data_IF_432053782204
#
_entry.id   IF_432053782204
#
_cell.length_a   1.000
_cell.length_b   1.000
_cell.length_c   1.000
_cell.angle_alpha   90.00
_cell.angle_beta   90.00
_cell.angle_gamma   90.00
#
_symmetry.space_group_name_H-M   'P 1'
#
loop_
_entity.id
_entity.type
_entity.pdbx_description
1 polymer ?
#
# COMPACT_ATOMS: atom_id res chain seq x y z
N UNK A 1 12.01 22.22 -15.35
CA UNK A 1 11.15 21.57 -14.37
C UNK A 1 11.13 19.88 -14.87
N UNK A 2 11.55 19.11 -14.22
CA UNK A 2 11.81 17.60 -14.95
C UNK A 2 10.13 17.20 -13.99
N UNK A 3 9.61 16.71 -15.00
CA UNK A 3 8.25 15.77 -14.38
C UNK A 3 8.73 14.72 -13.72
N UNK A 4 8.53 15.43 -12.05
CA UNK A 4 8.64 13.96 -10.76
C UNK A 4 7.88 12.38 -11.18
N UNK A 5 8.92 11.59 -11.85
CA UNK A 5 8.70 10.10 -12.49
C UNK A 5 7.84 9.70 -11.01
N UNK A 6 6.77 8.97 -11.36
CA UNK A 6 5.89 8.20 -10.27
C UNK A 6 6.38 7.06 -10.66
N UNK A 7 6.29 5.87 -9.52
CA UNK A 7 5.95 4.53 -9.31
C UNK A 7 4.71 4.59 -8.71
N UNK A 8 3.94 3.56 -9.54
CA UNK A 8 1.77 3.30 -8.50
C UNK A 8 2.21 2.43 -8.41
N UNK A 9 1.75 1.80 -7.29
CA UNK A 9 1.85 0.12 -6.44
C UNK A 9 0.31 0.21 -6.03
N UNK A 10 -0.18 -0.99 -6.76
CA UNK A 10 -1.64 -1.19 -6.14
C UNK A 10 -1.21 -2.64 -5.61
N UNK A 11 -1.92 -2.37 -4.66
CA UNK A 11 -2.36 -3.75 -3.66
C UNK A 11 -3.43 -3.71 -2.81
N UNK A 12 -4.37 -4.79 -2.21
CA UNK A 12 -5.17 -4.65 -1.36
C UNK A 12 -4.88 -5.27 0.21
N UNK A 13 -5.45 -4.89 1.09
CA UNK A 13 -4.99 -5.23 2.91
C UNK A 13 -6.50 -6.43 2.89
N UNK A 14 -6.52 -7.23 2.77
CA UNK A 14 -7.45 -8.59 3.13
C UNK A 14 -7.80 -8.67 4.51
N UNK A 15 -9.16 -8.42 4.52
CA UNK A 15 -9.95 -8.03 6.20
C UNK A 15 -9.72 -9.49 6.85
N UNK A 16 -9.73 -9.85 8.32
CA UNK A 16 -9.96 -10.94 8.70
C UNK A 16 -11.46 -11.19 8.95
N UNK A 17 -11.75 -12.87 8.58
CA UNK A 17 -12.69 -13.59 8.40
C UNK A 17 -13.83 -12.39 9.86
N UNK A 18 -15.19 -12.49 9.53
CA UNK A 18 -15.80 -12.09 10.64
C UNK A 18 -15.36 -10.45 10.94
N UNK A 19 -14.46 -9.68 10.55
CA UNK A 19 -14.38 -7.90 10.60
C UNK A 19 -15.31 -7.41 9.66
N UNK A 20 -16.12 -6.87 10.20
CA UNK A 20 -17.72 -6.21 9.17
C UNK A 20 -16.77 -5.04 8.69
N UNK A 21 -16.85 -4.39 7.24
CA UNK A 21 -16.27 -3.40 6.54
C UNK A 21 -16.76 -2.25 7.54
N UNK A 22 -16.65 -0.74 7.90
CA UNK A 22 -16.08 -0.15 8.54
C UNK A 22 -16.31 1.08 7.63
N UNK A 23 -17.30 1.93 7.79
CA UNK A 23 -17.72 3.29 6.81
C UNK A 23 -16.27 4.31 6.50
N UNK A 24 -15.41 4.43 7.88
CA UNK A 24 -14.04 5.43 7.87
C UNK A 24 -12.89 4.34 7.45
N UNK A 25 -13.03 3.48 7.54
CA UNK A 25 -12.18 2.31 7.12
C UNK A 25 -10.51 2.84 6.36
N UNK A 26 -11.47 3.31 5.41
CA UNK A 26 -10.47 4.17 3.93
C UNK A 26 -9.53 5.10 4.36
N UNK A 27 -10.13 5.90 5.37
CA UNK A 27 -9.91 7.43 5.51
C UNK A 27 -8.68 6.88 7.01
N UNK A 28 -9.35 5.91 7.86
CA UNK A 28 -8.55 5.45 8.89
C UNK A 28 -6.93 4.73 8.23
N UNK A 29 -6.98 4.14 7.35
CA UNK A 29 -5.56 3.15 6.83
C UNK A 29 -5.05 4.64 6.13
N UNK A 30 -5.44 5.57 5.45
CA UNK A 30 -5.08 6.67 4.94
C UNK A 30 -3.76 7.08 5.68
N UNK A 31 -5.16 7.42 7.04
CA UNK A 31 -4.57 8.18 8.48
C UNK A 31 -2.97 7.40 8.72
N UNK A 32 -3.26 6.31 9.05
CA UNK A 32 -2.08 5.46 9.56
C UNK A 32 -0.76 5.11 8.17
N UNK A 33 -1.41 5.09 6.99
CA UNK A 33 -0.25 5.36 6.23
C UNK A 33 0.87 6.84 6.49
N UNK A 34 -0.06 7.88 6.03
CA UNK A 34 0.83 8.86 6.56
C UNK A 34 1.70 9.09 7.39
N UNK A 35 0.91 8.58 9.32
CA UNK A 35 1.47 8.84 10.18
C UNK A 35 2.86 7.93 10.13
N UNK A 36 3.15 6.52 9.46
CA UNK A 36 4.22 6.07 9.65
C UNK A 36 5.19 5.98 8.49
N UNK A 37 5.01 7.01 7.28
CA UNK A 37 5.48 6.87 6.21
C UNK A 37 6.70 7.64 7.25
N UNK A 38 7.78 7.39 6.36
CA UNK A 38 9.33 7.86 6.04
C UNK A 38 9.45 8.46 4.91
N UNK A 39 10.64 9.60 5.06
CA UNK A 39 11.21 10.01 3.65
C UNK A 39 11.90 9.04 3.09
N UNK A 40 12.02 7.95 3.77
CA UNK A 40 12.92 6.50 3.06
C UNK A 40 11.76 5.91 2.13
N UNK A 41 10.50 5.77 2.64
CA UNK A 41 9.43 5.83 1.72
C UNK A 41 9.15 6.09 0.64
N UNK A 42 9.78 7.31 -0.50
CA UNK A 42 9.03 8.50 -0.62
C UNK A 42 7.67 8.38 -1.34
N UNK A 43 6.70 8.22 -0.27
CA UNK A 43 5.43 8.75 -0.57
C UNK A 43 5.08 10.05 -0.90
N UNK A 44 3.99 10.10 -1.86
CA UNK A 44 3.52 11.14 -2.94
C UNK A 44 2.20 11.21 -2.03
N UNK A 45 1.34 10.51 -2.65
CA UNK A 45 -0.27 10.11 -2.39
C UNK A 45 -0.34 8.95 -2.17
N UNK A 46 -1.69 8.77 -1.98
CA UNK A 46 -2.21 7.51 -0.89
C UNK A 46 -4.11 7.72 -1.64
N UNK A 47 -4.35 6.60 -2.28
CA UNK A 47 -6.16 6.23 -2.13
C UNK A 47 -6.24 5.04 -2.09
N UNK A 48 -7.28 5.36 -1.08
CA UNK A 48 -7.98 3.57 -0.37
C UNK A 48 -9.39 3.63 -1.27
N UNK A 49 -9.67 2.19 -1.08
CA UNK A 49 -11.25 2.19 -1.74
C UNK A 49 -11.83 0.53 -0.85
N UNK A 50 -12.65 1.09 -0.33
CA UNK A 50 -13.28 0.10 0.74
C UNK A 50 -14.04 -1.45 -0.55
N UNK A 51 -13.50 -2.50 -0.71
CA UNK A 51 -14.36 -3.40 -1.36
C UNK A 51 -14.82 -4.22 -0.18
N UNK A 52 -15.77 -5.03 -1.23
CA UNK A 52 -16.30 -6.80 0.14
C UNK A 52 -15.08 -7.75 0.22
N UNK A 53 -14.43 -7.70 1.91
CA UNK A 53 -13.62 -8.33 2.06
C UNK A 53 -12.18 -7.94 2.19
N UNK A 54 -12.06 -6.73 1.32
CA UNK A 54 -10.65 -6.27 1.35
C UNK A 54 -10.93 -4.57 1.23
N UNK A 55 -9.91 -3.80 1.70
CA UNK A 55 -9.18 -2.62 1.21
C UNK A 55 -8.42 -2.57 0.26
N UNK A 56 -8.65 -2.02 -0.88
CA UNK A 56 -7.67 -1.46 -2.00
C UNK A 56 -6.74 -0.52 -1.97
N UNK A 57 -5.78 -0.07 -2.26
CA UNK A 57 -4.65 0.75 -2.27
C UNK A 57 -4.24 1.36 -3.37
N UNK A 58 -3.84 2.71 -3.59
CA UNK A 58 -2.84 2.62 -4.27
C UNK A 58 -1.53 3.68 -3.93
N UNK A 59 -0.58 3.64 -4.16
CA UNK A 59 0.54 4.17 -3.29
C UNK A 59 1.10 4.83 -4.72
N UNK A 60 1.70 6.26 -4.87
CA UNK A 60 2.01 7.00 -5.32
C UNK A 60 3.37 7.11 -4.71
N UNK A 61 4.53 6.51 -5.42
CA UNK A 61 6.14 6.56 -4.43
C UNK A 61 6.96 7.36 -5.71
N UNK A 62 7.84 8.58 -5.36
CA UNK A 62 8.75 8.95 -6.37
C UNK A 62 9.97 8.10 -6.49
N UNK A 63 10.07 7.88 -7.99
CA UNK A 63 11.32 6.86 -8.80
C UNK A 63 12.13 7.49 -8.31
N UNK A 64 13.13 6.55 -7.67
CA UNK A 64 14.78 7.02 -7.48
C UNK A 64 15.79 6.03 -8.53
N UNK A 65 16.36 7.46 -9.35
CA UNK A 65 16.72 7.28 -10.26
C UNK A 65 18.52 6.09 -10.53
N UNK A 66 18.55 6.34 -8.95
CA UNK A 66 19.95 5.41 -8.36
C UNK A 66 18.87 3.95 -8.12
N UNK A 67 18.22 3.80 -8.21
CA UNK A 67 17.55 2.53 -7.12
C UNK A 67 17.54 1.31 -8.58
N UNK A 68 18.38 0.78 -8.60
CA UNK A 68 18.02 -0.58 -9.73
C UNK A 68 16.74 -1.66 -9.34
N UNK A 69 15.76 -1.56 -10.41
CA UNK A 69 15.12 -2.62 -10.75
C UNK A 69 13.65 -1.99 -10.47
N UNK A 70 12.90 -2.85 -11.25
CA UNK A 70 10.99 -2.47 -10.70
C UNK A 70 10.56 -2.93 -9.55
N UNK A 71 11.45 -3.68 -8.76
CA UNK A 71 10.92 -4.16 -7.38
C UNK A 71 11.51 -3.39 -6.27
N UNK A 72 11.92 -2.26 -6.77
CA UNK A 72 12.21 -1.61 -5.91
C UNK A 72 11.07 -0.34 -5.04
N UNK A 73 10.08 -0.05 -5.62
CA UNK A 73 8.74 0.37 -4.97
C UNK A 73 8.28 -0.34 -4.36
N UNK A 74 8.14 -1.52 -4.39
CA UNK A 74 7.44 -3.06 -4.51
C UNK A 74 7.61 -3.11 -3.04
N UNK A 75 9.39 -3.23 -2.70
CA UNK A 75 10.03 -3.38 -1.50
C UNK A 75 9.61 -2.15 -0.58
N UNK A 76 9.60 -0.75 -1.38
CA UNK A 76 9.51 0.58 -0.15
C UNK A 76 7.60 0.10 0.39
N UNK A 77 6.86 -0.21 -0.73
CA UNK A 77 5.81 -0.37 -0.54
C UNK A 77 4.77 -1.18 0.70
N UNK A 78 5.69 -2.71 0.41
CA UNK A 78 5.98 -3.86 1.84
C UNK A 78 6.58 -3.19 2.99
N UNK A 79 7.50 -2.56 2.78
CA UNK A 79 8.09 -1.71 4.41
C UNK A 79 7.25 -0.93 5.17
N UNK A 80 6.86 -0.13 4.51
CA UNK A 80 5.36 0.86 5.11
C UNK A 80 4.43 0.32 5.48
N UNK A 81 3.99 -1.08 4.80
CA UNK A 81 2.98 -1.40 5.33
C UNK A 81 3.14 -2.35 6.13
N UNK A 82 4.20 -3.31 6.13
CA UNK A 82 4.51 -4.52 7.53
C UNK A 82 4.90 -2.78 8.70
N UNK A 83 5.49 -1.39 8.72
CA UNK A 83 5.70 -1.02 9.79
C UNK A 83 3.99 -0.47 10.07
N UNK A 84 2.94 -0.49 9.36
CA UNK A 84 1.91 0.33 9.59
C UNK A 84 1.38 -0.75 10.91
N UNK A 85 1.24 -1.96 9.94
CA UNK A 85 1.02 -3.60 10.16
C UNK A 85 1.20 -3.83 12.06
N UNK A 86 2.61 -3.63 11.95
CA UNK A 86 3.45 -3.66 13.24
C UNK A 86 2.86 -2.45 14.18
N UNK A 87 2.81 -1.42 14.20
CA UNK A 87 2.55 -0.22 15.07
C UNK A 87 1.22 0.47 15.18
N UNK A 88 0.15 -0.04 14.16
CA UNK A 88 -1.24 -0.22 14.39
C UNK A 88 -2.22 -1.19 14.93
N UNK A 89 -2.91 -0.78 16.12
CA UNK A 89 -3.99 -1.82 17.00
C UNK A 89 -5.04 -2.25 15.45
N UNK A 90 -5.44 -0.90 15.04
CA UNK A 90 -6.67 -0.91 14.33
C UNK A 90 -6.51 -2.24 12.77
N UNK A 91 -5.00 -1.78 12.20
CA UNK A 91 -4.00 -2.76 11.16
C UNK A 91 -4.29 -3.89 11.29
N UNK A 92 -3.83 -4.19 12.63
CA UNK A 92 -3.96 -5.95 12.90
C UNK A 92 -4.31 -6.48 13.29
N UNK A 93 -6.02 -5.58 14.15
CA UNK A 93 -7.39 -6.71 14.27
C UNK A 93 -8.00 -7.08 13.50
N UNK A 94 -7.54 -5.99 12.32
CA UNK A 94 -8.92 -5.40 11.02
C UNK A 94 -8.26 -6.43 9.94
N UNK A 95 -7.03 -6.71 9.83
CA UNK A 95 -6.44 -7.09 8.14
C UNK A 95 -5.59 -8.08 8.49
N UNK A 96 -5.13 -8.74 7.66
CA UNK A 96 -3.97 -10.02 7.44
C UNK A 96 -2.67 -9.15 7.33
N UNK A 97 -1.39 -9.92 7.52
CA UNK A 97 -0.32 -9.06 7.08
C UNK A 97 -0.36 -8.83 5.53
N UNK A 98 -0.03 -7.87 5.11
CA UNK A 98 -0.06 -7.60 3.83
C UNK A 98 1.31 -8.91 3.33
N UNK A 99 0.90 -9.81 2.54
CA UNK A 99 1.80 -10.90 1.64
C UNK A 99 2.53 -9.75 0.74
N UNK A 100 3.83 -10.34 0.14
CA UNK A 100 4.88 -9.94 -0.92
C UNK A 100 3.58 -9.68 -2.08
N UNK A 101 3.62 -8.22 -2.56
CA UNK A 101 2.86 -7.64 -3.21
C UNK A 101 2.73 -8.74 -4.65
N UNK A 102 1.80 -9.62 -4.83
CA UNK A 102 1.38 -10.44 -6.31
C UNK A 102 2.48 -9.77 -7.49
N UNK A 103 2.87 -10.40 -8.09
CA UNK A 103 2.87 -10.42 -9.25
C UNK A 103 1.52 -9.85 -10.35
N UNK A 104 1.54 -8.46 -11.01
CA UNK A 104 -0.07 -8.60 -11.30
C UNK A 104 0.62 -9.87 -12.65
N UNK A 105 -0.45 -10.47 -12.49
CA UNK A 105 -1.02 -11.27 -13.93
C UNK A 105 -0.61 -10.52 -15.07
N UNK A 106 0.44 -10.84 -15.98
CA UNK A 106 0.98 -9.62 -17.17
C UNK A 106 -0.33 -9.97 -17.70
N UNK A 107 -0.45 -9.27 -18.63
CA UNK A 107 -1.71 -9.42 -19.86
C UNK A 107 -0.98 -10.04 -20.45
N UNK A 108 -1.36 -11.60 -20.68
CA UNK A 108 -1.36 -12.47 -21.41
C UNK A 108 -1.98 -11.88 -22.70
N UNK A 109 -0.74 -11.52 -23.44
CA UNK A 109 -1.30 -11.49 -24.83
C UNK A 109 -3.11 -12.31 -24.92
N UNK A 110 -3.55 -11.30 -25.98
CA UNK A 110 -3.99 -11.21 -27.46
C UNK A 110 -3.72 -12.31 -28.04
#
# INVERSE_FOLDING_TARGET
MGLSRLDIVYLSLTRRPGTPAHPAEAADVVDILWAHARPGDDLEHVSANAGPGRLDLLLYLRTRETAPGPRNHLHRAGRLLARCHQASALMRERYLPAGPPAARPDAAAS
#
